data_IF_678769128026
#
_entry.id   IF_678769128026
#
_cell.length_a   1.000
_cell.length_b   1.000
_cell.length_c   1.000
_cell.angle_alpha   90.00
_cell.angle_beta   90.00
_cell.angle_gamma   90.00
#
_symmetry.space_group_name_H-M   'P 1'
#
loop_
_entity.id
_entity.type
_entity.pdbx_description
1 polymer ?
#
# COMPACT_ATOMS: atom_id res chain seq x y z
N UNK A 1 20.24 49.75 -6.96
CA UNK A 1 19.14 49.03 -6.38
C UNK A 1 19.00 47.50 -6.40
N UNK A 2 19.12 46.55 -5.39
CA UNK A 2 18.91 45.16 -6.00
C UNK A 2 17.34 44.69 -5.80
N UNK A 3 16.75 44.00 -6.65
CA UNK A 3 15.32 43.37 -6.52
C UNK A 3 16.02 41.74 -6.45
N UNK A 4 15.64 41.30 -5.10
CA UNK A 4 15.92 39.89 -4.68
C UNK A 4 14.32 39.06 -4.74
N UNK A 5 14.00 38.49 -5.78
CA UNK A 5 13.10 37.09 -5.66
C UNK A 5 13.19 36.85 -6.91
N UNK A 6 14.26 35.74 -7.87
CA UNK A 6 13.99 34.57 -8.45
C UNK A 6 13.20 33.66 -8.17
N UNK A 7 12.44 33.36 -7.22
CA UNK A 7 11.52 32.26 -7.14
C UNK A 7 11.56 30.88 -8.70
N UNK A 8 12.24 30.60 -8.21
CA UNK A 8 12.81 29.57 -9.29
C UNK A 8 11.29 28.34 -8.93
N UNK A 9 10.07 27.98 -9.69
CA UNK A 9 9.63 27.28 -10.08
C UNK A 9 10.28 26.01 -9.89
N UNK A 10 10.29 24.82 -9.04
CA UNK A 10 10.75 23.72 -9.27
C UNK A 10 9.01 23.07 -9.63
N UNK A 11 9.36 23.06 -11.12
CA UNK A 11 8.26 22.26 -11.95
C UNK A 11 8.59 20.77 -11.43
N UNK A 12 7.37 20.36 -10.43
CA UNK A 12 7.25 18.32 -10.19
C UNK A 12 7.28 18.09 -11.40
N UNK A 13 8.19 17.31 -12.09
CA UNK A 13 8.00 16.27 -13.10
C UNK A 13 6.14 15.70 -13.37
N UNK A 14 5.78 16.09 -14.45
CA UNK A 14 4.42 15.05 -14.75
C UNK A 14 4.55 13.84 -15.28
N UNK A 15 6.15 13.22 -14.61
CA UNK A 15 6.49 11.93 -14.91
C UNK A 15 6.76 11.08 -13.41
N UNK A 16 5.93 11.71 -12.37
CA UNK A 16 5.80 11.05 -11.24
C UNK A 16 4.30 10.54 -11.06
N UNK A 17 3.18 11.39 -11.59
CA UNK A 17 2.33 10.64 -11.43
C UNK A 17 2.09 9.21 -12.23
N UNK A 18 2.80 9.32 -13.81
CA UNK A 18 2.92 7.85 -14.22
C UNK A 18 3.15 6.82 -13.85
N UNK A 19 3.73 6.67 -12.87
CA UNK A 19 4.35 5.67 -11.76
C UNK A 19 2.96 5.19 -11.05
N UNK A 20 1.98 6.00 -10.44
CA UNK A 20 0.83 5.16 -9.79
C UNK A 20 -0.07 4.95 -10.91
N UNK A 21 -0.07 5.42 -12.49
CA UNK A 21 -0.66 4.23 -13.33
C UNK A 21 -0.46 2.97 -13.47
N UNK A 22 -1.51 2.25 -13.77
CA UNK A 22 -1.59 1.00 -13.89
C UNK A 22 -0.80 0.86 -15.73
N UNK A 23 -0.82 1.35 -16.10
CA UNK A 23 -0.11 1.50 -17.30
C UNK A 23 1.25 2.09 -18.05
N UNK A 24 1.83 2.62 -16.12
CA UNK A 24 2.94 3.15 -16.10
C UNK A 24 4.58 1.27 -15.91
N UNK A 25 3.80 0.37 -16.08
CA UNK A 25 4.19 -0.70 -15.31
C UNK A 25 4.48 -1.41 -16.41
N UNK A 26 5.02 -1.66 -17.78
CA UNK A 26 4.29 -2.80 -18.72
C UNK A 26 4.60 -3.63 -18.80
N UNK A 27 5.88 -3.89 -17.28
CA UNK A 27 6.38 -5.67 -17.15
C UNK A 27 6.32 -5.94 -15.73
N UNK A 28 5.41 -5.15 -15.12
CA UNK A 28 5.46 -5.60 -13.54
C UNK A 28 4.67 -6.99 -13.13
N UNK A 29 5.56 -7.55 -11.74
CA UNK A 29 4.35 -8.71 -11.03
C UNK A 29 3.92 -8.03 -10.44
N UNK A 30 2.58 -8.92 -10.11
CA UNK A 30 0.91 -7.97 -9.36
C UNK A 30 1.71 -9.09 -8.02
N UNK A 31 1.28 -8.74 -6.52
CA UNK A 31 0.99 -9.10 -5.65
C UNK A 31 -0.03 -8.13 -4.93
N UNK A 32 -1.51 -9.39 -5.23
CA UNK A 32 -2.85 -8.77 -4.47
C UNK A 32 -3.12 -9.58 -3.00
N UNK A 33 -3.43 -9.07 -2.01
CA UNK A 33 -3.79 -9.58 -0.65
C UNK A 33 -5.21 -8.68 -0.36
N UNK A 34 -5.95 -9.32 0.35
CA UNK A 34 -7.33 -8.80 1.24
C UNK A 34 -7.11 -9.59 2.51
N UNK A 35 -7.10 -8.26 3.55
CA UNK A 35 -7.27 -9.04 5.14
C UNK A 35 -8.67 -8.39 5.94
N UNK A 36 -9.72 -9.38 6.07
CA UNK A 36 -10.74 -9.17 7.09
C UNK A 36 -10.26 -9.39 8.71
N UNK A 37 -10.06 -8.43 9.11
CA UNK A 37 -10.03 -8.16 10.94
C UNK A 37 -10.64 -8.24 11.85
N UNK A 38 -10.57 -9.03 12.99
CA UNK A 38 -11.73 -9.14 13.80
C UNK A 38 -11.36 -8.74 14.93
N UNK A 39 -10.56 -7.28 14.72
CA UNK A 39 -10.01 -6.29 15.97
C UNK A 39 -9.40 -6.62 17.22
N UNK A 40 -9.57 -8.40 17.58
CA UNK A 40 -8.35 -9.25 18.18
C UNK A 40 -7.25 -9.37 17.86
N UNK A 41 -6.75 -8.67 16.69
CA UNK A 41 -5.09 -9.32 16.08
C UNK A 41 -5.24 -10.95 15.22
N UNK A 42 -6.59 -11.01 14.94
CA UNK A 42 -6.81 -12.33 14.23
C UNK A 42 -6.80 -11.51 12.53
N UNK A 43 -6.88 -11.85 11.17
CA UNK A 43 -7.57 -11.86 10.40
C UNK A 43 -7.65 -12.79 9.20
N UNK A 44 -8.58 -12.57 8.27
CA UNK A 44 -8.55 -14.18 7.57
C UNK A 44 -7.89 -12.94 5.87
N UNK A 45 -6.65 -13.77 5.60
CA UNK A 45 -6.33 -13.30 4.44
C UNK A 45 -6.67 -13.93 3.27
N UNK A 46 -7.31 -13.18 2.40
CA UNK A 46 -7.24 -13.54 1.27
C UNK A 46 -6.74 -13.47 -0.19
N UNK A 47 -6.19 -14.34 -0.43
CA UNK A 47 -5.00 -13.65 -1.45
C UNK A 47 -5.84 -14.22 -3.35
N UNK A 48 -5.81 -12.80 -3.62
CA UNK A 48 -5.75 -12.72 -4.76
C UNK A 48 -5.62 -14.27 -5.79
N UNK A 49 -6.94 -14.64 -6.38
CA UNK A 49 -6.56 -15.72 -7.29
C UNK A 49 -6.46 -15.50 -8.70
N UNK A 50 -5.29 -15.14 -9.42
CA UNK A 50 -5.60 -14.54 -10.77
C UNK A 50 -4.13 -14.35 -11.19
N UNK A 51 -3.30 -13.92 -10.51
CA UNK A 51 -1.71 -13.10 -10.73
C UNK A 51 -0.82 -13.68 -10.08
N UNK A 52 0.28 -14.96 -10.66
CA UNK A 52 0.86 -16.27 -9.75
C UNK A 52 2.78 -15.45 -10.05
N UNK A 53 2.95 -14.16 -10.47
CA UNK A 53 3.86 -14.14 -10.88
C UNK A 53 5.16 -13.30 -9.86
N UNK A 54 4.70 -13.60 -8.46
CA UNK A 54 5.18 -12.46 -7.58
C UNK A 54 6.47 -12.52 -7.48
N UNK A 55 7.03 -11.47 -7.12
CA UNK A 55 8.42 -11.40 -7.03
C UNK A 55 8.89 -11.45 -5.61
N UNK A 56 10.05 -12.31 -5.68
CA UNK A 56 10.52 -12.35 -4.12
C UNK A 56 10.68 -10.96 -3.40
N UNK A 57 10.75 -9.86 -3.77
CA UNK A 57 10.99 -8.35 -3.18
C UNK A 57 9.53 -8.25 -2.42
N UNK A 58 8.45 -8.45 -3.87
CA UNK A 58 6.85 -8.21 -3.00
C UNK A 58 6.39 -9.02 -2.67
N UNK A 59 7.14 -10.26 -2.10
CA UNK A 59 7.04 -11.24 -1.04
C UNK A 59 7.11 -10.55 0.27
N UNK A 60 8.72 -9.87 0.39
CA UNK A 60 9.29 -9.26 1.43
C UNK A 60 8.56 -7.91 1.86
N UNK A 61 8.28 -7.30 0.95
CA UNK A 61 7.55 -6.11 1.44
C UNK A 61 5.83 -6.40 1.55
N UNK A 62 5.45 -7.62 1.03
CA UNK A 62 3.67 -7.88 2.02
C UNK A 62 4.08 -8.62 3.42
N UNK A 63 5.29 -9.25 3.66
CA UNK A 63 5.44 -9.83 5.20
C UNK A 63 5.84 -8.22 5.76
N UNK A 64 7.01 -7.47 5.73
CA UNK A 64 6.98 -5.76 6.41
C UNK A 64 5.43 -5.32 6.51
N UNK A 65 4.56 -5.14 5.38
CA UNK A 65 3.20 -4.55 5.69
C UNK A 65 2.75 -5.49 6.49
N UNK A 66 2.19 -6.88 6.64
CA UNK A 66 2.02 -7.37 8.12
C UNK A 66 2.10 -7.45 8.97
N UNK A 67 3.47 -7.06 9.07
CA UNK A 67 3.89 -6.93 10.61
C UNK A 67 3.85 -5.56 10.97
N UNK A 68 3.76 -4.44 10.19
CA UNK A 68 3.55 -3.23 10.68
C UNK A 68 1.52 -3.61 10.87
N UNK A 69 1.09 -3.71 10.30
CA UNK A 69 -0.59 -3.85 10.28
C UNK A 69 -0.65 -4.53 11.79
N UNK A 70 -0.37 -6.22 11.86
CA UNK A 70 -0.26 -6.48 13.31
C UNK A 70 -0.17 -5.44 14.50
N UNK A 71 1.53 -4.97 14.80
CA UNK A 71 1.58 -4.37 15.22
C UNK A 71 0.78 -2.52 15.23
N UNK A 72 -0.10 -2.19 14.28
CA UNK A 72 -0.92 -0.79 14.41
C UNK A 72 -2.16 -1.01 14.97
N UNK A 73 -2.50 -2.69 14.89
CA UNK A 73 -3.81 -2.97 15.62
C UNK A 73 -3.23 -3.74 17.15
N UNK A 74 -2.12 -3.87 16.89
CA UNK A 74 -1.61 -4.73 18.27
C UNK A 74 -1.32 -3.60 19.45
N UNK A 75 -2.05 -3.72 20.42
CA UNK A 75 -2.30 -2.72 21.85
C UNK A 75 -3.57 -1.60 21.83
N UNK A 76 -5.00 -2.10 21.18
CA UNK A 76 -5.86 -1.83 21.39
C UNK A 76 -6.62 -2.72 22.62
N UNK A 77 -7.24 -1.99 23.25
CA UNK A 77 -8.21 -2.42 24.72
C UNK A 77 -9.06 -3.21 24.05
N UNK A 78 -9.82 -4.70 24.53
CA UNK A 78 -10.52 -5.09 23.90
C UNK A 78 -11.85 -4.25 23.84
N UNK A 79 -12.08 -3.31 24.94
CA UNK A 79 -13.11 -2.44 24.46
C UNK A 79 -13.25 -1.04 24.03
N UNK A 80 -11.96 -0.91 23.02
CA UNK A 80 -11.90 -0.14 22.06
C UNK A 80 -12.53 -0.11 21.28
N UNK A 81 -13.59 0.62 20.34
CA UNK A 81 -14.18 0.64 19.26
C UNK A 81 -13.10 1.05 17.92
N UNK A 82 -12.35 2.17 18.41
CA UNK A 82 -11.70 3.23 17.17
C UNK A 82 -10.32 2.05 16.39
N UNK A 83 -10.44 1.85 15.58
CA UNK A 83 -9.71 0.93 14.12
C UNK A 83 -8.66 2.36 13.99
N UNK A 84 -7.45 2.44 14.71
CA UNK A 84 -6.23 3.51 13.75
C UNK A 84 -6.02 3.40 12.56
N UNK A 85 -6.43 2.55 12.09
CA UNK A 85 -6.01 2.83 10.88
C UNK A 85 -7.24 3.23 9.61
N UNK A 86 -8.55 3.20 10.25
CA UNK A 86 -9.46 3.95 9.96
C UNK A 86 -9.64 5.50 10.23
N UNK A 87 -9.01 5.52 11.73
CA UNK A 87 -9.44 6.95 12.29
C UNK A 87 -8.08 7.85 12.12
N UNK A 88 -6.77 7.19 11.88
CA UNK A 88 -5.48 8.30 11.94
C UNK A 88 -5.18 8.82 10.48
N UNK A 89 -4.96 9.81 10.33
CA UNK A 89 -4.55 10.74 9.15
C UNK A 89 -3.96 9.68 7.85
N UNK A 90 -4.48 9.67 6.99
CA UNK A 90 -3.96 8.90 5.79
C UNK A 90 -2.41 9.11 5.16
N UNK A 91 -1.85 10.15 5.52
CA UNK A 91 -0.82 10.87 5.19
C UNK A 91 -0.08 10.42 6.81
N UNK A 92 -0.55 10.35 7.66
CA UNK A 92 0.90 9.81 8.77
C UNK A 92 0.70 8.25 8.77
N UNK A 93 -0.51 6.97 8.76
CA UNK A 93 -0.03 5.67 8.35
C UNK A 93 0.68 5.81 7.12
N UNK A 94 0.68 6.43 5.92
CA UNK A 94 1.33 6.69 4.52
C UNK A 94 2.70 6.33 4.77
N UNK A 95 3.03 7.44 5.79
CA UNK A 95 4.54 8.03 6.18
C UNK A 95 5.05 6.97 6.73
N UNK A 96 4.77 6.44 8.04
CA UNK A 96 4.93 5.53 8.57
C UNK A 96 5.43 4.31 8.11
N UNK A 97 4.02 3.67 7.48
CA UNK A 97 4.57 2.19 6.55
C UNK A 97 5.70 3.17 5.48
N UNK A 98 5.68 3.98 4.38
CA UNK A 98 6.86 4.15 3.84
C UNK A 98 8.06 4.54 4.74
N UNK A 99 8.15 4.79 5.86
CA UNK A 99 9.27 4.74 6.77
C UNK A 99 9.65 3.25 6.74
N UNK A 100 8.93 2.50 7.45
CA UNK A 100 9.41 1.14 7.66
C UNK A 100 10.36 0.75 6.56
N UNK A 101 9.46 0.49 5.75
CA UNK A 101 9.53 -0.43 4.23
C UNK A 101 11.40 0.41 3.57
N UNK A 102 11.41 1.87 4.22
CA UNK A 102 12.67 2.00 3.62
C UNK A 102 13.65 1.80 4.27
N UNK A 103 13.53 1.29 6.10
CA UNK A 103 14.79 1.01 6.91
C UNK A 103 14.63 -0.75 7.02
N UNK A 104 13.81 -1.57 6.39
CA UNK A 104 13.82 -2.68 6.19
C UNK A 104 13.84 -3.29 4.98
N UNK A 105 13.38 -3.12 4.53
CA UNK A 105 13.26 -3.73 2.49
C UNK A 105 14.53 -3.48 2.00
N UNK A 106 15.20 -4.14 1.41
CA UNK A 106 17.10 -4.52 0.48
C UNK A 106 16.72 -4.95 -0.59
N UNK A 107 16.39 -4.03 -1.51
CA UNK A 107 15.66 -4.65 -2.79
C UNK A 107 17.04 -5.36 -3.58
N UNK A 108 16.83 -6.30 -4.37
CA UNK A 108 17.37 -7.02 -4.81
C UNK A 108 17.39 -7.53 -6.35
N UNK A 109 16.00 -7.50 -6.85
CA UNK A 109 16.10 -7.65 -8.36
C UNK A 109 14.72 -6.51 -8.82
N UNK A 110 14.23 -5.79 -7.96
CA UNK A 110 13.54 -4.48 -7.79
C UNK A 110 13.97 -3.27 -8.63
N UNK A 111 13.38 -2.60 -9.22
CA UNK A 111 13.83 -1.35 -9.96
C UNK A 111 13.05 -0.41 -9.08
N UNK A 112 11.44 -0.41 -9.26
CA UNK A 112 10.40 0.01 -8.71
C UNK A 112 9.45 -1.01 -8.03
N UNK A 113 8.94 -0.46 -7.13
CA UNK A 113 7.85 -0.89 -6.37
C UNK A 113 6.35 -0.36 -6.11
N UNK A 114 5.34 -0.03 -6.46
CA UNK A 114 4.41 0.84 -6.32
C UNK A 114 3.50 -0.26 -5.24
N UNK A 115 3.58 0.31 -4.14
CA UNK A 115 2.36 -0.18 -3.41
C UNK A 115 1.04 0.88 -2.83
N UNK A 116 0.04 -0.23 -3.52
CA UNK A 116 -1.49 0.46 -3.44
C UNK A 116 -1.83 -0.12 -2.13
N UNK A 117 -2.88 0.48 -1.14
CA UNK A 117 -3.45 -0.10 0.10
C UNK A 117 -4.44 0.67 -0.14
N UNK A 118 -5.86 0.00 0.70
CA UNK A 118 -7.42 0.41 0.71
C UNK A 118 -7.63 -0.35 2.04
N UNK A 119 -8.07 0.80 2.38
CA UNK A 119 -8.69 0.57 3.94
C UNK A 119 -10.21 1.13 3.87
N UNK A 120 -11.01 0.29 5.33
CA UNK A 120 -12.43 0.76 5.48
C UNK A 120 -12.96 -0.26 6.29
N UNK A 121 -14.19 0.62 6.58
CA UNK A 121 -15.42 -0.79 6.97
C UNK A 121 -15.23 -1.95 6.02
N UNK A 122 -15.73 -3.06 6.72
CA UNK A 122 -16.54 -4.02 5.61
C UNK A 122 -17.87 -3.73 4.57
N UNK A 123 -18.27 -3.28 5.31
CA UNK A 123 -19.87 -3.11 4.73
C UNK A 123 -19.46 -1.81 3.54
N UNK A 124 -18.70 -1.30 3.32
CA UNK A 124 -18.06 -0.25 2.50
C UNK A 124 -17.13 -0.94 1.12
N UNK A 125 -16.66 -2.29 1.29
CA UNK A 125 -16.02 -3.35 0.30
C UNK A 125 -17.14 -3.71 -0.83
N UNK A 126 -18.28 -3.83 -0.68
CA UNK A 126 -19.20 -4.51 -1.69
C UNK A 126 -19.19 -3.44 -2.52
N UNK A 127 -19.60 -1.62 -2.83
CA UNK A 127 -19.33 -0.70 -2.74
C UNK A 127 -18.57 -0.37 -4.12
N UNK A 128 -17.13 -0.81 -3.96
CA UNK A 128 -15.52 -0.93 -4.39
C UNK A 128 -16.26 -1.99 -6.13
N UNK A 129 -16.04 -1.21 -7.28
CA UNK A 129 -15.81 -1.70 -8.51
C UNK A 129 -15.19 -2.81 -8.70
N UNK A 130 -14.16 -1.95 -8.34
CA UNK A 130 -12.71 -3.16 -8.93
C UNK A 130 -12.39 -4.38 -7.82
N UNK A 131 -12.85 -3.91 -6.87
CA UNK A 131 -12.48 -4.82 -5.32
C UNK A 131 -13.18 -6.07 -4.81
N UNK A 132 -13.78 -6.82 -5.95
CA UNK A 132 -14.95 -8.38 -5.63
C UNK A 132 -13.79 -9.43 -6.13
N UNK A 133 -12.79 -9.93 -5.32
CA UNK A 133 -12.71 -11.52 -5.05
C UNK A 133 -13.61 -12.24 -5.17
N UNK A 134 -14.89 -12.51 -6.01
CA UNK A 134 -16.01 -13.97 -6.14
C UNK A 134 -16.02 -14.38 -4.72
N UNK A 135 -16.65 -13.06 -4.08
CA UNK A 135 -17.15 -13.13 -2.41
C UNK A 135 -18.64 -13.78 -2.48
N UNK A 136 -19.18 -14.41 -2.86
CA UNK A 136 -20.64 -15.17 -2.86
C UNK A 136 -21.27 -14.72 -1.80
N UNK A 137 -22.64 -14.75 -1.85
CA UNK A 137 -23.72 -13.96 -0.50
C UNK A 137 -23.42 -14.79 0.20
N UNK A 138 -23.08 -15.58 0.64
CA UNK A 138 -22.91 -17.10 1.94
C UNK A 138 -21.69 -16.33 2.57
N UNK A 139 -20.74 -16.06 1.84
CA UNK A 139 -18.93 -15.41 2.19
C UNK A 139 -19.31 -14.06 2.73
N UNK A 140 -20.22 -13.51 2.39
CA UNK A 140 -20.46 -11.60 2.24
C UNK A 140 -21.35 -11.62 3.71
N UNK A 141 -22.42 -12.50 4.30
CA UNK A 141 -22.65 -12.58 5.41
C UNK A 141 -21.38 -13.06 6.56
N UNK A 142 -20.73 -13.76 6.04
CA UNK A 142 -19.63 -14.11 6.86
C UNK A 142 -18.39 -13.15 7.27
N UNK A 143 -18.08 -12.26 6.06
CA UNK A 143 -17.23 -11.24 6.54
C UNK A 143 -17.85 -10.01 6.97
N UNK A 144 -19.25 -9.87 7.31
CA UNK A 144 -19.68 -8.58 7.54
C UNK A 144 -19.69 -8.74 9.53
N UNK A 145 -18.83 -9.74 9.81
CA UNK A 145 -18.75 -9.81 11.02
C UNK A 145 -17.40 -9.28 11.70
N UNK A 146 -16.55 -9.15 10.28
CA UNK A 146 -15.31 -7.84 10.76
C UNK A 146 -15.66 -6.70 10.68
N UNK A 147 -15.14 -5.89 11.11
CA UNK A 147 -15.46 -4.50 11.65
C UNK A 147 -14.54 -3.56 10.24
N UNK A 148 -13.49 -4.35 9.62
CA UNK A 148 -12.15 -3.92 8.99
C UNK A 148 -11.70 -4.70 7.49
N UNK A 149 -11.58 -4.00 6.82
CA UNK A 149 -10.98 -4.88 5.49
C UNK A 149 -9.90 -3.79 4.91
N UNK A 150 -8.52 -4.84 4.61
CA UNK A 150 -7.32 -3.84 4.45
C UNK A 150 -6.65 -4.60 2.82
N UNK A 151 -6.98 -3.66 1.66
CA UNK A 151 -6.66 -4.54 0.71
C UNK A 151 -4.96 -3.95 0.28
N UNK A 152 -4.05 -4.89 0.06
CA UNK A 152 -2.86 -4.68 -0.46
C UNK A 152 -2.65 -4.73 -1.67
N UNK A 153 -1.72 -4.39 -3.04
CA UNK A 153 -1.70 -4.23 -4.02
C UNK A 153 -0.20 -3.97 -4.15
N UNK A 154 0.85 -4.86 -4.73
CA UNK A 154 2.03 -4.65 -4.76
C UNK A 154 2.29 -4.79 -6.53
N UNK A 155 2.97 -3.69 -7.25
CA UNK A 155 3.29 -3.82 -8.42
C UNK A 155 5.20 -3.53 -8.16
N UNK A 156 5.91 -4.75 -8.93
CA UNK A 156 7.37 -4.58 -8.64
C UNK A 156 7.60 -4.93 -10.20
N UNK A 157 8.98 -3.97 -11.15
CA UNK A 157 9.02 -3.87 -11.80
C UNK A 157 10.75 -4.73 -11.84
N UNK A 158 11.24 -5.50 -12.70
CA UNK A 158 12.34 -6.20 -12.37
C UNK A 158 13.46 -5.00 -12.72
N UNK A 159 14.74 -5.14 -12.44
CA UNK A 159 15.75 -3.82 -12.24
C UNK A 159 16.85 -4.81 -13.60
N UNK A 160 17.27 -3.93 -14.38
CA UNK A 160 17.97 -4.65 -16.01
C UNK A 160 19.32 -3.72 -15.29
N UNK A 161 20.12 -3.28 -14.30
CA UNK A 161 21.43 -2.87 -14.47
C UNK A 161 21.74 -3.09 -12.55
N UNK A 162 22.65 -3.49 -12.39
CA UNK A 162 22.97 -4.02 -10.98
C UNK A 162 23.54 -2.79 -9.97
N UNK A 163 22.92 -1.50 -10.49
CA UNK A 163 23.26 -0.79 -9.44
C UNK A 163 22.49 0.71 -9.54
N UNK A 164 21.13 0.78 -9.64
CA UNK A 164 20.24 1.63 -9.68
C UNK A 164 19.47 1.69 -8.37
N UNK A 165 19.13 2.84 -7.90
CA UNK A 165 18.26 3.42 -6.78
C UNK A 165 16.89 2.10 -7.25
N UNK A 166 16.41 1.58 -6.27
CA UNK A 166 14.88 1.25 -5.94
C UNK A 166 14.02 2.31 -5.96
N UNK A 167 12.79 2.87 -6.79
CA UNK A 167 12.17 4.01 -6.65
C UNK A 167 10.64 2.93 -5.49
N UNK A 168 10.04 3.27 -4.36
CA UNK A 168 9.13 2.76 -3.77
C UNK A 168 7.84 4.21 -3.87
N UNK A 169 6.89 4.19 -4.88
CA UNK A 169 5.82 4.04 -4.74
C UNK A 169 4.61 3.97 -3.30
N UNK A 170 4.13 4.67 -2.69
CA UNK A 170 3.15 4.34 -1.61
C UNK A 170 1.66 5.14 -2.04
N UNK A 171 0.88 4.40 -2.19
CA UNK A 171 -0.39 5.34 -2.25
C UNK A 171 -1.78 4.67 -1.32
N UNK A 172 -2.37 5.36 -0.70
CA UNK A 172 -2.62 4.97 0.52
C UNK A 172 -4.64 5.68 0.37
N UNK A 173 -5.76 4.54 0.27
CA UNK A 173 -7.01 5.15 0.02
C UNK A 173 -7.72 4.58 1.42
N UNK A 174 -8.51 5.50 2.33
CA UNK A 174 -9.20 5.15 3.26
C UNK A 174 -10.73 5.40 2.29
N UNK A 175 -11.13 4.58 1.92
CA UNK A 175 -13.01 4.60 1.13
C UNK A 175 -13.59 5.35 1.62
N UNK A 176 -13.26 5.75 3.22
CA UNK A 176 -15.26 6.94 3.80
C UNK A 176 -14.02 8.18 3.56
N UNK A 177 -12.76 8.06 3.77
CA UNK A 177 -11.95 9.66 3.76
C UNK A 177 -11.61 10.86 3.10
N UNK A 178 -10.90 9.84 1.74
CA UNK A 178 -10.69 9.98 0.60
C UNK A 178 -10.70 9.56 -0.46
N UNK A 179 -12.33 8.65 -0.42
CA UNK A 179 -12.63 7.74 -1.89
C UNK A 179 -12.15 8.70 -3.39
N UNK A 180 -11.44 7.46 -4.32
CA UNK A 180 -10.91 7.85 -5.52
C UNK A 180 -9.68 9.19 -5.45
N UNK A 181 -9.66 9.75 -4.35
CA UNK A 181 -8.05 10.50 -3.99
C UNK A 181 -7.24 9.85 -3.38
N UNK A 182 -6.53 8.86 -3.42
CA UNK A 182 -5.44 8.17 -2.40
C UNK A 182 -4.31 9.00 -2.10
N UNK A 183 -4.24 9.56 -1.25
CA UNK A 183 -2.82 9.65 -0.87
C UNK A 183 -1.60 9.08 -1.60
N UNK A 184 -0.60 10.04 -2.14
CA UNK A 184 0.52 9.62 -2.76
C UNK A 184 2.50 9.92 -2.43
N UNK A 185 2.90 8.78 -1.66
CA UNK A 185 4.14 9.04 -1.84
C UNK A 185 4.97 8.26 -2.50
N UNK A 186 6.14 8.93 -2.54
CA UNK A 186 7.13 8.27 -3.62
C UNK A 186 8.57 8.65 -2.71
N UNK A 187 9.62 7.67 -2.75
CA UNK A 187 11.14 7.87 -2.44
C UNK A 187 11.96 6.74 -3.05
N UNK A 188 13.10 6.70 -2.84
CA UNK A 188 14.08 5.97 -3.56
C UNK A 188 15.08 5.50 -2.03
N UNK A 189 15.04 4.17 -2.39
CA UNK A 189 16.28 2.80 -1.26
C UNK A 189 17.64 3.03 -2.34
N UNK A 190 18.59 3.70 -2.07
CA UNK A 190 19.36 2.95 -2.18
C UNK A 190 20.35 1.70 -1.75
N UNK A 191 20.92 0.72 -2.43
CA UNK A 191 21.47 -0.18 -2.51
C UNK A 191 22.46 -0.27 -1.19
N UNK A 192 22.93 -1.03 -0.79
CA UNK A 192 23.92 -0.93 0.28
C UNK A 192 25.28 -1.31 -0.32
N UNK A 193 26.42 -0.07 0.06
CA UNK A 193 27.21 0.57 -0.99
C UNK A 193 27.96 -0.73 -0.75
N UNK A 194 28.95 -1.53 -1.55
CA UNK A 194 29.40 -2.38 -1.09
C UNK A 194 30.61 -2.11 -1.12
#
# INVERSE_FOLDING_TARGET
MVDPCSTSYQEESDDDDSLFEETGLDAASIYQNTYFMDGDHHFISLPSLGNSSSSKDATLISRLFEEWLEQKLCGKQADDPLLPILEDNVDSIANEILDRLKHAFVPKYVSKALIKIRTGHVYTYHQLEDGQPLITQDMEEFFQQFPLFVEITIHTTTQHAENEKCILALSMENVTVNPGNPYKLMDSIQPPST
#
